data_IF_563523015277
#
_entry.id   IF_563523015277
#
_cell.length_a   1.000
_cell.length_b   1.000
_cell.length_c   1.000
_cell.angle_alpha   90.00
_cell.angle_beta   90.00
_cell.angle_gamma   90.00
#
_symmetry.space_group_name_H-M   'P 1'
#
loop_
_entity.id
_entity.type
_entity.pdbx_description
1 polymer ?
#
# COMPACT_ATOMS: atom_id res chain seq x y z
N UNK A 1 9.42 2.89 27.94
CA UNK A 1 8.23 1.94 27.30
C UNK A 1 7.40 2.64 26.24
N UNK A 2 7.01 2.19 25.15
CA UNK A 2 6.63 3.17 23.66
C UNK A 2 5.37 2.62 24.76
N UNK A 3 4.32 3.85 24.63
CA UNK A 3 2.82 3.56 24.45
C UNK A 3 2.13 3.44 23.38
N UNK A 4 1.02 2.71 23.42
CA UNK A 4 0.06 2.57 22.11
C UNK A 4 -0.43 3.74 21.59
N UNK A 5 -0.17 4.85 22.04
CA UNK A 5 -0.69 6.21 21.19
C UNK A 5 0.28 6.42 20.41
N UNK A 6 2.48 6.32 20.67
CA UNK A 6 2.90 6.05 19.90
C UNK A 6 3.20 5.51 18.96
N UNK A 7 2.69 4.27 19.16
CA UNK A 7 3.16 3.15 18.38
C UNK A 7 1.85 3.39 17.30
N UNK A 8 0.64 3.92 17.72
CA UNK A 8 -0.37 4.25 16.78
C UNK A 8 -0.11 5.65 15.70
N UNK A 9 0.54 6.37 16.52
CA UNK A 9 1.07 7.13 15.61
C UNK A 9 2.72 6.69 14.29
N UNK A 10 3.16 6.17 15.03
CA UNK A 10 4.37 5.30 13.87
C UNK A 10 3.64 4.49 13.19
N UNK A 11 2.60 3.77 13.48
CA UNK A 11 2.04 3.31 12.28
C UNK A 11 0.97 3.80 11.58
N UNK A 12 0.55 4.87 12.03
CA UNK A 12 -0.13 6.05 10.87
C UNK A 12 0.82 6.43 9.98
N UNK A 13 2.10 6.67 10.92
CA UNK A 13 3.54 7.59 9.70
C UNK A 13 3.64 6.68 8.74
N UNK A 14 4.06 5.42 8.90
CA UNK A 14 4.59 4.22 8.49
C UNK A 14 3.63 3.81 7.26
N UNK A 15 1.93 3.48 7.30
CA UNK A 15 1.14 3.41 6.23
C UNK A 15 0.76 4.48 5.72
N UNK A 16 0.85 5.51 6.02
CA UNK A 16 0.43 7.15 5.04
C UNK A 16 1.59 7.25 4.07
N UNK A 17 3.14 7.64 4.48
CA UNK A 17 3.79 7.78 4.27
C UNK A 17 4.97 6.78 3.15
N UNK A 18 5.04 5.79 3.57
CA UNK A 18 6.19 4.48 3.58
C UNK A 18 5.29 3.94 2.71
N UNK A 19 3.93 3.50 2.73
CA UNK A 19 2.80 2.38 1.89
C UNK A 19 3.02 3.35 0.65
N UNK A 20 2.54 4.77 0.04
CA UNK A 20 2.67 4.79 -0.84
C UNK A 20 4.09 4.59 -1.65
N UNK A 21 4.94 5.00 -1.22
CA UNK A 21 6.54 4.46 -1.62
C UNK A 21 6.74 3.54 -1.68
N UNK A 22 6.53 2.44 -1.19
CA UNK A 22 6.77 0.87 -1.77
C UNK A 22 5.16 0.43 -2.68
N UNK A 23 4.26 1.16 -3.05
CA UNK A 23 3.37 0.90 -3.70
C UNK A 23 3.78 1.45 -4.84
N UNK A 24 4.51 2.61 -5.37
CA UNK A 24 4.87 2.75 -6.61
C UNK A 24 6.33 2.04 -7.20
N UNK A 25 6.70 1.90 -6.12
CA UNK A 25 8.13 1.08 -6.16
C UNK A 25 8.02 -0.34 -7.18
N UNK A 26 7.02 -1.23 -6.06
CA UNK A 26 6.21 -1.83 -6.56
C UNK A 26 6.01 -1.65 -8.24
N UNK A 27 5.37 -0.84 -8.13
CA UNK A 27 4.40 -1.24 -10.03
C UNK A 27 5.75 -0.59 -10.87
N UNK A 28 6.99 0.19 -10.62
CA UNK A 28 7.76 0.21 -10.98
C UNK A 28 8.79 -0.69 -11.87
N UNK A 29 9.03 -1.63 -10.61
CA UNK A 29 9.56 -2.93 -10.72
C UNK A 29 8.63 -3.70 -11.57
N UNK A 30 7.21 -4.09 -11.22
CA UNK A 30 6.39 -4.76 -12.15
C UNK A 30 6.55 -4.64 -13.85
N UNK A 31 6.58 -3.15 -13.89
CA UNK A 31 7.34 -2.72 -15.24
C UNK A 31 8.48 -3.13 -16.07
N UNK A 32 9.48 -2.87 -15.18
CA UNK A 32 10.72 -3.17 -15.40
C UNK A 32 10.84 -4.58 -15.72
N UNK A 33 10.38 -5.68 -15.28
CA UNK A 33 10.08 -7.03 -14.82
C UNK A 33 9.19 -7.66 -16.01
N UNK A 34 8.54 -6.96 -16.13
CA UNK A 34 7.37 -7.22 -17.72
C UNK A 34 8.30 -6.81 -18.84
N UNK A 35 8.99 -5.68 -18.74
CA UNK A 35 10.28 -5.35 -19.89
C UNK A 35 10.93 -6.46 -20.40
N UNK A 36 11.80 -6.57 -19.45
CA UNK A 36 12.80 -7.94 -19.33
C UNK A 36 12.55 -9.17 -19.99
N UNK A 37 10.88 -9.89 -19.25
CA UNK A 37 10.81 -10.93 -19.68
C UNK A 37 9.79 -11.16 -20.86
N UNK A 38 9.99 -9.91 -21.87
CA UNK A 38 9.52 -10.16 -22.90
C UNK A 38 7.52 -10.02 -22.97
N UNK A 39 7.59 -9.80 -21.48
CA UNK A 39 5.87 -9.64 -21.09
C UNK A 39 4.89 -8.20 -21.25
N UNK A 40 5.98 -7.42 -22.47
CA UNK A 40 5.57 -5.98 -22.74
C UNK A 40 4.21 -6.38 -23.41
N UNK A 41 3.85 -6.98 -23.96
CA UNK A 41 2.42 -7.35 -24.26
C UNK A 41 1.53 -7.56 -23.63
N UNK A 42 1.48 -7.41 -22.12
CA UNK A 42 0.60 -7.61 -20.93
C UNK A 42 0.63 -5.94 -20.16
N UNK A 43 1.29 -4.83 -20.98
CA UNK A 43 1.42 -3.75 -20.77
C UNK A 43 0.88 -2.85 -21.80
N UNK A 44 -0.31 -1.79 -21.40
CA UNK A 44 -0.73 -0.71 -21.96
C UNK A 44 -0.17 -0.22 -23.49
N UNK A 45 -0.40 -0.15 -24.37
CA UNK A 45 0.27 -0.27 -25.62
C UNK A 45 1.35 0.92 -25.93
N UNK A 46 0.41 2.23 -24.89
CA UNK A 46 1.02 3.61 -24.68
C UNK A 46 1.40 3.97 -23.30
N UNK A 47 2.37 2.95 -22.67
CA UNK A 47 3.02 3.81 -21.76
C UNK A 47 3.38 5.08 -20.93
N UNK A 48 3.03 5.49 -20.49
CA UNK A 48 3.96 6.91 -19.94
C UNK A 48 4.84 6.74 -19.16
N UNK A 49 6.37 7.66 -19.73
CA UNK A 49 7.27 7.19 -18.82
C UNK A 49 7.35 6.62 -17.66
N UNK A 50 8.63 5.80 -17.36
CA UNK A 50 8.79 4.87 -16.06
C UNK A 50 8.67 5.97 -14.75
N UNK A 51 9.16 7.50 -14.84
CA UNK A 51 9.47 7.92 -13.70
C UNK A 51 7.88 8.88 -13.48
N UNK A 52 7.19 9.16 -14.85
CA UNK A 52 5.87 9.48 -14.74
C UNK A 52 4.82 8.85 -14.00
N UNK A 53 5.03 6.95 -14.48
CA UNK A 53 4.53 5.98 -13.93
C UNK A 53 4.11 5.81 -12.16
N UNK A 54 5.86 5.82 -12.48
CA UNK A 54 6.10 5.93 -10.41
C UNK A 54 5.31 7.04 -10.17
N UNK A 55 4.92 7.95 -10.11
CA UNK A 55 4.69 9.21 -9.23
C UNK A 55 3.40 8.93 -9.69
N UNK A 56 2.71 9.25 -10.24
CA UNK A 56 1.05 8.85 -10.38
C UNK A 56 1.07 7.74 -9.89
N UNK A 57 1.55 6.72 -9.61
CA UNK A 57 0.77 5.45 -8.85
C UNK A 57 1.31 6.32 -6.94
N UNK A 58 2.04 6.58 -6.73
CA UNK A 58 2.62 7.50 -5.25
C UNK A 58 1.51 8.39 -4.97
N UNK A 59 1.04 9.36 -5.86
CA UNK A 59 0.16 10.08 -5.99
C UNK A 59 -1.33 9.46 -5.46
N UNK A 60 -1.74 8.00 -6.14
CA UNK A 60 -2.94 7.91 -6.35
C UNK A 60 -3.14 6.84 -4.76
N UNK A 61 -2.34 6.62 -4.66
CA UNK A 61 -1.67 4.94 -3.57
C UNK A 61 -2.00 6.47 -2.27
N UNK A 62 -1.71 6.98 -2.21
CA UNK A 62 -1.59 7.80 -1.33
C UNK A 62 -3.26 7.49 -0.14
N UNK A 63 -4.55 8.17 -1.11
CA UNK A 63 -5.73 7.85 -0.76
C UNK A 63 -6.27 6.86 0.04
N UNK A 64 -5.81 5.52 -0.55
CA UNK A 64 -5.93 4.09 0.29
C UNK A 64 -4.86 3.61 1.41
N UNK A 65 -3.78 4.46 1.71
CA UNK A 65 -2.77 4.51 1.89
C UNK A 65 -3.53 5.08 3.18
N UNK A 66 -3.78 6.43 3.27
CA UNK A 66 -4.29 7.38 4.78
C UNK A 66 -5.36 6.61 5.20
N UNK A 67 -6.12 6.02 4.39
CA UNK A 67 -7.55 5.21 4.84
C UNK A 67 -6.40 4.12 6.04
N UNK A 68 -5.78 3.11 5.13
CA UNK A 68 -5.41 2.10 5.88
C UNK A 68 -4.78 2.31 7.12
N UNK A 69 -3.86 3.73 7.13
CA UNK A 69 -3.63 4.10 8.26
C UNK A 69 -4.19 4.76 9.84
N UNK A 70 -4.93 5.51 8.83
CA UNK A 70 -6.71 5.49 10.54
C UNK A 70 -7.10 4.55 11.03
N UNK A 71 -7.92 4.06 10.11
CA UNK A 71 -7.91 2.36 10.63
C UNK A 71 -7.08 1.48 11.54
N UNK A 72 -6.02 1.32 11.06
CA UNK A 72 -4.76 0.43 11.90
C UNK A 72 -3.87 1.12 12.88
N UNK A 73 -3.88 2.47 12.71
CA UNK A 73 -3.52 3.43 13.72
C UNK A 73 -4.76 3.38 15.25
N UNK A 74 -6.23 3.12 14.32
CA UNK A 74 -7.00 3.12 15.80
C UNK A 74 -7.00 1.55 16.50
N UNK A 75 -6.97 0.39 15.21
CA UNK A 75 -6.95 -0.44 15.85
C UNK A 75 -5.38 -1.09 17.15
N UNK A 76 -4.24 -0.34 16.37
CA UNK A 76 -3.28 -0.50 17.40
C UNK A 76 -3.22 0.95 18.39
N UNK A 77 -4.12 1.35 18.67
CA UNK A 77 -4.22 2.06 20.37
C UNK A 77 -5.27 1.52 20.97
N UNK A 78 -5.98 0.74 20.71
CA UNK A 78 -6.95 -0.12 21.34
C UNK A 78 -6.27 -1.29 21.52
N UNK A 79 -5.69 -2.13 20.93
CA UNK A 79 -4.87 -3.51 21.31
C UNK A 79 -3.17 -3.55 21.20
N UNK A 80 -2.92 -2.70 20.96
CA UNK A 80 -1.13 -2.22 21.04
C UNK A 80 -0.92 -3.19 19.79
N UNK A 81 -0.88 -4.01 19.24
CA UNK A 81 -1.04 -4.29 18.09
C UNK A 81 -1.97 -5.35 16.93
N UNK A 82 -1.66 -5.57 15.75
CA UNK A 82 -2.04 -6.35 14.85
C UNK A 82 -1.42 -7.91 13.98
N UNK A 83 -1.86 -8.85 13.45
CA UNK A 83 -1.65 -9.30 12.64
C UNK A 83 -1.61 -9.07 11.06
N UNK A 84 -0.50 -9.74 10.76
CA UNK A 84 -0.64 -9.87 8.96
C UNK A 84 -1.97 -9.33 8.31
N UNK A 85 -2.82 -10.49 8.82
CA UNK A 85 -4.05 -10.44 8.20
C UNK A 85 -4.93 -9.11 7.85
N UNK A 86 -5.04 -8.71 9.64
CA UNK A 86 -5.73 -7.56 9.54
C UNK A 86 -5.14 -6.19 9.30
N UNK A 87 -3.61 -6.58 8.56
CA UNK A 87 -2.86 -5.48 7.57
C UNK A 87 -3.41 -5.12 6.45
N UNK A 88 -3.52 -6.98 5.93
CA UNK A 88 -4.15 -7.04 4.33
C UNK A 88 -5.43 -6.79 4.08
N UNK A 89 -5.92 -7.17 4.82
CA UNK A 89 -8.01 -6.95 5.10
C UNK A 89 -8.20 -5.39 5.03
N UNK A 90 -7.95 -4.75 5.85
CA UNK A 90 -7.85 -3.65 5.79
C UNK A 90 -7.33 -2.75 4.75
N UNK A 91 -6.23 -3.10 4.11
CA UNK A 91 -5.45 -2.13 2.99
C UNK A 91 -6.76 -2.15 1.51
N UNK A 92 -6.65 -4.15 1.81
CA UNK A 92 -7.79 -4.37 0.10
C UNK A 92 -9.21 -3.30 0.42
N UNK A 93 -9.61 -3.34 1.76
CA UNK A 93 -10.99 -2.83 2.02
C UNK A 93 -10.81 -1.05 1.61
N UNK A 94 -9.60 -0.69 2.27
CA UNK A 94 -9.14 0.85 1.86
C UNK A 94 -9.18 1.21 0.64
N UNK A 95 -8.29 0.17 -0.25
CA UNK A 95 -8.17 0.37 -1.85
C UNK A 95 -9.96 -0.03 -2.41
N UNK A 96 -10.12 -0.83 -2.32
CA UNK A 96 -12.01 -0.92 -2.40
C UNK A 96 -12.58 0.47 -2.13
N UNK A 97 -12.89 0.56 -1.13
CA UNK A 97 -13.39 2.12 -1.27
C UNK A 97 -12.73 3.41 -1.54
N UNK A 98 -11.17 3.08 -1.58
CA UNK A 98 -10.73 4.88 -2.70
C UNK A 98 -10.84 4.14 -4.04
N UNK A 99 -11.30 2.99 -4.52
CA UNK A 99 -11.85 2.70 -5.75
C UNK A 99 -13.01 3.03 -6.16
N UNK A 100 -13.93 3.32 -5.17
CA UNK A 100 -15.40 4.04 -5.59
C UNK A 100 -15.16 5.55 -5.47
N UNK A 101 -14.27 5.95 -4.49
CA UNK A 101 -14.50 7.64 -4.16
C UNK A 101 -13.71 8.17 -5.62
N UNK A 102 -13.05 7.54 -6.09
CA UNK A 102 -12.36 8.19 -7.02
C UNK A 102 -12.37 7.70 -8.66
N UNK A 103 -12.77 8.34 -9.87
CA UNK A 103 -12.77 8.01 -11.10
C UNK A 103 -11.09 7.49 -11.65
N UNK A 104 -10.90 6.45 -11.26
CA UNK A 104 -9.83 5.31 -11.87
C UNK A 104 -10.51 4.98 -13.07
N UNK A 105 -10.00 5.06 -13.68
CA UNK A 105 -10.58 4.22 -15.34
C UNK A 105 -9.15 2.92 -15.57
N UNK A 106 -9.66 1.94 -14.58
CA UNK A 106 -8.64 0.60 -13.76
C UNK A 106 -9.58 -0.19 -13.50
N UNK A 107 -11.02 -0.98 -14.25
CA UNK A 107 -11.47 -1.48 -13.94
C UNK A 107 -11.46 -2.74 -14.34
N UNK A 108 -10.45 -2.95 -15.30
CA UNK A 108 -9.75 -4.61 -15.05
C UNK A 108 -8.34 -4.48 -14.57
N UNK A 109 -8.01 -3.12 -13.63
CA UNK A 109 -6.24 -3.73 -13.15
C UNK A 109 -6.63 -3.63 -11.66
N UNK A 110 -8.05 -3.25 -11.02
CA UNK A 110 -8.27 -3.41 -9.73
C UNK A 110 -8.35 -4.31 -8.72
N UNK A 111 -8.30 -5.49 -9.47
CA UNK A 111 -8.33 -6.64 -8.55
C UNK A 111 -6.79 -7.26 -8.35
N UNK A 112 -6.07 -6.88 -8.88
CA UNK A 112 -4.73 -7.02 -9.19
C UNK A 112 -4.23 -5.53 -8.13
N UNK A 113 -4.30 -4.45 -8.84
CA UNK A 113 -3.79 -3.23 -7.60
C UNK A 113 -4.31 -3.51 -5.90
N UNK A 114 -5.80 -4.01 -5.47
CA UNK A 114 -5.97 -4.22 -4.56
C UNK A 114 -5.41 -5.50 -3.79
N UNK A 115 -4.91 -6.47 -4.60
CA UNK A 115 -4.10 -7.81 -4.13
C UNK A 115 -2.50 -6.85 -3.93
N UNK A 116 -1.65 -5.98 -4.42
CA UNK A 116 -0.87 -5.63 -4.16
C UNK A 116 -0.84 -4.79 -3.15
N UNK A 117 -1.84 -4.00 -3.24
CA UNK A 117 -2.03 -2.74 -1.45
C UNK A 117 -1.95 -3.83 -0.76
N UNK A 118 -2.65 -5.52 -0.58
CA UNK A 118 -2.72 -6.10 0.44
C UNK A 118 -0.89 -6.77 1.35
N UNK A 119 -0.33 -7.03 -0.38
CA UNK A 119 0.92 -6.98 0.01
C UNK A 119 1.76 -6.04 0.18
N UNK A 120 2.09 -4.94 -0.36
CA UNK A 120 2.45 -3.70 0.39
C UNK A 120 2.33 -3.67 2.04
N UNK A 121 0.65 -3.07 2.46
CA UNK A 121 0.24 -3.75 3.64
C UNK A 121 1.47 -4.76 4.41
N UNK A 122 1.28 -5.62 3.86
CA UNK A 122 2.14 -6.91 4.92
C UNK A 122 3.52 -6.31 5.10
N UNK A 123 4.19 -5.73 3.61
CA UNK A 123 5.22 -5.41 3.70
C UNK A 123 5.57 -4.06 4.80
N UNK A 124 4.60 -2.98 4.92
CA UNK A 124 4.77 -2.53 6.09
C UNK A 124 4.88 -2.88 7.51
N UNK A 125 3.80 -3.87 7.80
CA UNK A 125 4.30 -3.91 9.13
C UNK A 125 5.31 -5.05 9.04
N UNK A 126 5.98 -5.99 8.44
CA UNK A 126 6.82 -6.49 8.82
C UNK A 126 8.48 -5.66 8.94
N UNK A 127 8.63 -3.69 8.05
CA UNK A 127 9.13 -3.13 8.69
C UNK A 127 8.31 -2.74 10.20
N UNK A 128 7.42 -2.21 10.71
CA UNK A 128 6.91 -2.20 11.54
C UNK A 128 7.30 -2.81 13.10
N UNK A 129 6.75 -4.55 12.47
CA UNK A 129 8.26 -5.66 13.49
C UNK A 129 9.48 -5.39 14.02
N UNK A 130 9.83 -4.62 12.44
CA UNK A 130 11.74 -4.77 12.28
C UNK A 130 12.58 -4.21 13.54
N UNK A 131 11.39 -2.98 13.54
CA UNK A 131 11.65 -1.69 14.29
C UNK A 131 11.14 -1.95 16.01
N UNK A 132 10.46 -2.60 16.58
CA UNK A 132 9.85 -2.97 17.39
C UNK A 132 8.73 -2.10 17.92
N UNK A 133 8.02 -1.74 16.81
CA UNK A 133 6.88 -0.75 16.62
C UNK A 133 5.66 -1.56 17.16
N UNK A 134 5.03 -2.73 16.43
CA UNK A 134 4.37 -3.83 16.56
C UNK A 134 5.26 -5.12 16.82
N UNK A 135 4.31 -5.63 17.70
CA UNK A 135 4.94 -7.27 17.49
C UNK A 135 4.50 -8.36 16.45
N UNK A 136 5.35 -9.44 16.85
CA UNK A 136 5.61 -10.08 15.37
C UNK A 136 4.64 -10.77 14.67
#
# INVERSE_FOLDING_TARGET
MITNGQRALWTFLFYALVGPFFAALALVIIIALASVFGLSGLLPAELPSLPQVGLAAFVWSTVPAVLTALVLAIVVWRTGDFNWLVAVIVAVIAFAIAAMLLPLDLDHARPYLAFLAGIVASMVRQVLVQIDVIAA
#
